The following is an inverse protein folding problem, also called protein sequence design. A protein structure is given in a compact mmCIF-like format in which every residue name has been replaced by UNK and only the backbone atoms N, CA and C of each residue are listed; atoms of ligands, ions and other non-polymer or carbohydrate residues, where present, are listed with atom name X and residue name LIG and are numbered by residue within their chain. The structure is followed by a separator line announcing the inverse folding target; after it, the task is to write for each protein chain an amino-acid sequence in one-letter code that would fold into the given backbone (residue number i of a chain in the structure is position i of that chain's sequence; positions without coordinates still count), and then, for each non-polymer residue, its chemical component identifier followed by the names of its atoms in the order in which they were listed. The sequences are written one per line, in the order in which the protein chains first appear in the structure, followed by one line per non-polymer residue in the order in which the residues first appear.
data_IF_951912588607
#
_entry.id   IF_951912588607
#
_cell.length_a   1.000
_cell.length_b   1.000
_cell.length_c   1.000
_cell.angle_alpha   90.00
_cell.angle_beta   90.00
_cell.angle_gamma   90.00
#
_symmetry.space_group_name_H-M   'P 1'
#
loop_
_entity.id
_entity.type
_entity.pdbx_description
1 polymer ?
#
# COMPACT_ATOMS: atom_id res chain seq x y z
N UNK A 1 -8.75 -30.84 -16.70
CA UNK A 1 -9.00 -29.87 -16.02
C UNK A 1 -9.34 -28.88 -16.69
N UNK A 2 -11.03 -27.97 -16.32
CA UNK A 2 -11.35 -27.13 -16.91
C UNK A 2 -9.85 -25.65 -16.58
N UNK A 3 -10.14 -24.55 -17.36
CA UNK A 3 -9.02 -23.78 -17.63
C UNK A 3 -9.86 -22.19 -17.54
N UNK A 4 -8.99 -21.13 -17.36
CA UNK A 4 -9.30 -19.56 -17.47
C UNK A 4 -9.11 -19.28 -15.98
N UNK A 5 -7.83 -18.90 -16.35
CA UNK A 5 -7.09 -18.28 -15.19
C UNK A 5 -6.67 -16.46 -14.94
N UNK A 6 -7.60 -15.93 -14.10
CA UNK A 6 -7.92 -14.34 -14.50
C UNK A 6 -7.84 -14.01 -13.01
N UNK A 7 -7.98 -12.55 -12.48
CA UNK A 7 -8.44 -12.04 -10.62
C UNK A 7 -9.66 -12.81 -11.07
N UNK A 8 -9.56 -13.41 -9.37
CA UNK A 8 -11.12 -13.78 -8.82
C UNK A 8 -10.73 -14.24 -7.16
N UNK A 9 -11.98 -14.38 -6.83
CA UNK A 9 -12.28 -14.90 -5.87
C UNK A 9 -11.52 -16.18 -5.30
N UNK A 10 -11.09 -16.65 -4.21
CA UNK A 10 -10.63 -17.85 -4.16
C UNK A 10 -11.07 -18.39 -2.56
N UNK A 11 -10.65 -19.44 -2.40
CA UNK A 11 -11.09 -20.81 -1.00
C UNK A 11 -10.90 -20.15 0.44
N UNK A 12 -9.73 -19.13 0.26
CA UNK A 12 -9.33 -18.39 1.53
C UNK A 12 -10.16 -17.47 2.01
N UNK A 13 -11.02 -17.54 3.45
CA UNK A 13 -11.84 -16.64 4.31
C UNK A 13 -11.47 -16.41 5.26
N UNK A 14 -11.68 -14.66 5.08
CA UNK A 14 -11.77 -13.91 6.57
C UNK A 14 -12.16 -14.03 7.45
N UNK A 15 -12.03 -13.44 8.90
CA UNK A 15 -12.79 -13.25 10.13
C UNK A 15 -14.26 -13.17 9.78
N UNK A 16 -14.76 -12.90 8.86
CA UNK A 16 -16.09 -12.73 8.52
C UNK A 16 -16.64 -13.61 7.74
N UNK A 17 -16.03 -14.64 7.58
CA UNK A 17 -16.30 -15.71 6.48
C UNK A 17 -16.17 -15.14 4.86
N UNK A 18 -15.95 -14.30 4.45
CA UNK A 18 -15.68 -13.74 3.21
C UNK A 18 -14.60 -14.05 2.67
N UNK A 19 -14.72 -14.87 0.97
CA UNK A 19 -13.63 -14.94 0.19
C UNK A 19 -12.84 -14.03 -0.13
N UNK A 20 -12.00 -13.97 0.25
CA UNK A 20 -10.40 -13.25 -0.53
C UNK A 20 -10.55 -13.37 -2.16
N UNK A 21 -9.97 -11.72 -2.97
CA UNK A 21 -9.88 -12.16 -3.71
C UNK A 21 -8.51 -11.45 -4.46
N UNK A 22 -8.01 -11.88 -5.65
CA UNK A 22 -6.27 -10.97 -5.88
C UNK A 22 -6.66 -11.85 -7.26
N UNK A 23 -5.24 -11.11 -7.66
CA UNK A 23 -4.71 -11.51 -9.37
C UNK A 23 -4.50 -13.14 -9.35
N UNK A 24 -4.76 -13.66 -10.02
CA UNK A 24 -3.98 -14.79 -10.73
C UNK A 24 -3.70 -14.61 -11.86
N UNK A 25 -2.21 -15.28 -12.45
CA UNK A 25 -1.94 -15.37 -14.01
C UNK A 25 -0.81 -16.01 -14.34
N UNK A 26 -0.72 -16.17 -15.87
CA UNK A 26 0.17 -17.30 -15.97
C UNK A 26 1.37 -16.78 -15.95
N UNK A 27 2.13 -17.43 -15.17
CA UNK A 27 3.31 -16.67 -14.35
C UNK A 27 4.78 -16.14 -15.27
N UNK A 28 5.10 -16.94 -16.26
CA UNK A 28 5.89 -16.66 -17.40
C UNK A 28 5.56 -15.23 -18.19
N UNK A 29 4.09 -14.65 -18.05
CA UNK A 29 3.44 -13.15 -18.60
C UNK A 29 2.92 -12.63 -17.40
N UNK A 30 3.71 -13.13 -15.65
CA UNK A 30 3.08 -12.10 -14.68
C UNK A 30 4.50 -11.05 -14.55
N UNK A 31 4.24 -9.43 -13.89
CA UNK A 31 5.25 -8.97 -13.45
C UNK A 31 5.43 -9.47 -12.29
N UNK A 32 4.27 -9.92 -10.96
CA UNK A 32 4.58 -10.55 -10.24
C UNK A 32 4.75 -12.22 -10.01
N UNK A 33 5.83 -12.69 -9.71
CA UNK A 33 5.99 -13.48 -9.49
C UNK A 33 5.61 -14.51 -8.22
N UNK A 34 5.64 -15.88 -8.32
CA UNK A 34 4.80 -17.03 -7.50
C UNK A 34 3.22 -16.82 -8.12
N UNK A 35 3.33 -16.70 -8.91
CA UNK A 35 1.68 -16.87 -9.34
C UNK A 35 1.20 -18.68 -10.13
N UNK A 36 2.09 -19.30 -9.74
CA UNK A 36 2.41 -20.65 -10.15
C UNK A 36 1.99 -21.90 -9.28
N UNK A 37 2.08 -21.17 -7.57
CA UNK A 37 1.71 -21.80 -7.08
C UNK A 37 -0.11 -22.02 -6.74
N UNK A 38 -0.61 -20.98 -7.40
CA UNK A 38 -1.89 -21.05 -6.94
C UNK A 38 -2.93 -20.93 -8.29
N UNK A 39 -3.64 -22.77 -8.24
CA UNK A 39 -4.35 -23.14 -9.69
C UNK A 39 -6.06 -22.68 -9.46
N UNK A 40 -6.19 -21.29 -10.00
CA UNK A 40 -7.72 -20.92 -9.57
C UNK A 40 -8.28 -20.61 -11.13
N UNK A 41 -9.45 -21.38 -11.05
CA UNK A 41 -9.89 -21.23 -12.50
C UNK A 41 -11.68 -20.24 -12.34
N UNK A 42 -11.25 -19.06 -13.53
CA UNK A 42 -12.55 -18.37 -13.26
C UNK A 42 -13.56 -18.63 -14.33
N UNK A 43 -14.44 -18.99 -14.14
CA UNK A 43 -15.54 -18.55 -15.65
C UNK A 43 -15.77 -17.98 -16.25
N UNK A 44 -15.45 -16.55 -16.37
CA UNK A 44 -15.84 -15.54 -16.50
C UNK A 44 -14.47 -14.99 -17.60
N UNK A 45 -13.51 -15.50 -17.16
CA UNK A 45 -11.88 -15.55 -18.10
C UNK A 45 -11.96 -16.58 -19.08
N UNK A 46 -13.11 -17.59 -19.32
CA UNK A 46 -13.07 -19.28 -20.03
C UNK A 46 -14.11 -17.91 -21.37
N UNK A 47 -15.10 -16.95 -20.40
CA UNK A 47 -15.94 -16.65 -21.23
C UNK A 47 -15.45 -15.43 -22.19
N UNK A 48 -14.91 -14.88 -21.59
CA UNK A 48 -14.01 -13.46 -22.51
C UNK A 48 -13.44 -14.44 -23.48
N UNK A 49 -12.77 -15.68 -23.12
CA UNK A 49 -12.12 -15.97 -24.73
C UNK A 49 -12.77 -16.73 -25.76
N UNK A 50 -14.37 -16.58 -25.34
CA UNK A 50 -15.06 -16.80 -26.70
C UNK A 50 -14.82 -15.90 -27.60
N UNK A 51 -14.03 -14.77 -27.99
CA UNK A 51 -13.68 -14.03 -28.28
C UNK A 51 -12.76 -14.07 -29.43
N UNK A 52 -11.75 -14.84 -28.95
CA UNK A 52 -10.79 -16.41 -29.65
C UNK A 52 -10.89 -17.45 -30.32
N UNK A 53 -11.65 -18.01 -29.24
CA UNK A 53 -11.44 -19.60 -29.45
C UNK A 53 -12.60 -19.91 -28.98
N UNK A 54 -13.95 -19.39 -30.00
CA UNK A 54 -15.35 -20.03 -29.42
C UNK A 54 -15.78 -21.83 -29.23
N UNK A 55 -15.33 -22.06 -29.40
CA UNK A 55 -14.96 -23.79 -29.93
C UNK A 55 -14.84 -24.53 -28.40
N UNK A 56 -13.48 -24.23 -28.41
CA UNK A 56 -12.84 -24.53 -26.73
C UNK A 56 -13.58 -23.65 -25.42
N UNK A 57 -13.20 -22.65 -25.87
CA UNK A 57 -14.33 -21.77 -24.90
C UNK A 57 -15.61 -22.61 -24.55
N UNK A 58 -16.59 -22.86 -25.25
CA UNK A 58 -17.42 -23.47 -25.18
C UNK A 58 -17.45 -25.39 -24.46
N UNK A 59 -16.54 -25.83 -24.98
CA UNK A 59 -16.46 -27.07 -24.46
C UNK A 59 -15.73 -26.97 -23.39
N UNK A 60 -15.22 -26.26 -22.40
CA UNK A 60 -14.50 -25.56 -21.29
C UNK A 60 -15.60 -24.89 -20.63
N UNK A 61 -16.68 -23.96 -20.90
CA UNK A 61 -17.59 -23.94 -20.30
C UNK A 61 -18.33 -24.89 -19.54
N UNK A 62 -18.57 -26.17 -21.05
CA UNK A 62 -19.58 -27.18 -20.55
C UNK A 62 -18.55 -28.37 -19.34
N UNK A 63 -17.45 -28.03 -19.05
CA UNK A 63 -16.68 -28.83 -18.85
C UNK A 63 -16.93 -28.04 -17.04
N UNK A 64 -16.59 -26.85 -16.99
CA UNK A 64 -17.29 -26.24 -15.84
C UNK A 64 -18.60 -26.42 -14.87
N UNK A 65 -19.08 -26.48 -16.01
CA UNK A 65 -20.55 -26.99 -15.30
C UNK A 65 -20.92 -28.52 -14.72
N UNK A 66 -20.33 -28.99 -15.13
CA UNK A 66 -20.08 -30.39 -14.73
C UNK A 66 -19.12 -30.89 -13.79
N UNK A 67 -18.11 -29.86 -13.17
CA UNK A 67 -17.48 -29.38 -12.10
C UNK A 67 -18.85 -28.61 -11.40
N UNK A 68 -19.67 -28.35 -11.38
CA UNK A 68 -20.48 -27.92 -10.47
C UNK A 68 -20.77 -26.72 -9.64
N UNK A 69 -19.58 -25.66 -10.81
CA UNK A 69 -19.28 -24.46 -10.79
C UNK A 69 -20.54 -23.08 -11.75
N UNK A 70 -21.92 -24.24 -11.71
CA UNK A 70 -22.59 -23.23 -12.22
C UNK A 70 -23.94 -23.61 -10.97
N UNK A 71 -24.88 -22.37 -10.84
CA UNK A 71 -25.87 -22.41 -9.43
C UNK A 71 -26.71 -21.17 -10.03
N UNK A 72 -27.54 -21.28 -9.16
CA UNK A 72 -28.50 -20.29 -9.45
C UNK A 72 -28.85 -18.57 -10.03
N UNK A 73 -27.49 -18.32 -10.42
CA UNK A 73 -27.47 -16.86 -11.03
C UNK A 73 -26.78 -16.78 -12.24
N UNK A 74 -26.12 -18.54 -12.58
CA UNK A 74 -25.07 -18.21 -13.65
C UNK A 74 -23.89 -19.05 -12.68
N UNK A 75 -22.92 -18.74 -13.62
CA UNK A 75 -21.77 -19.26 -12.95
C UNK A 75 -21.37 -19.10 -11.53
N UNK A 76 -20.46 -19.62 -10.95
CA UNK A 76 -20.40 -19.33 -9.30
C UNK A 76 -18.77 -18.71 -9.78
N UNK A 77 -17.98 -17.65 -8.77
CA UNK A 77 -16.91 -17.10 -9.28
C UNK A 77 -15.38 -18.01 -9.64
N UNK A 78 -15.45 -18.85 -9.14
CA UNK A 78 -14.49 -19.89 -9.11
C UNK A 78 -14.64 -21.14 -8.80
N UNK A 79 -13.59 -21.77 -9.01
CA UNK A 79 -12.97 -23.34 -8.83
C UNK A 79 -11.45 -23.43 -8.55
N UNK A 80 -11.06 -23.78 -7.03
CA UNK A 80 -9.83 -23.18 -6.36
C UNK A 80 -8.98 -24.49 -6.00
N UNK A 81 -7.88 -24.45 -6.69
CA UNK A 81 -6.99 -26.04 -6.64
C UNK A 81 -5.78 -25.65 -5.45
N UNK A 82 -6.10 -24.99 -5.03
CA UNK A 82 -4.65 -24.31 -4.50
C UNK A 82 -4.51 -25.72 -3.66
N UNK A 83 -5.30 -25.80 -2.99
CA UNK A 83 -5.46 -26.70 -1.11
C UNK A 83 -5.43 -28.15 -1.61
N UNK A 84 -4.61 -28.34 -2.68
CA UNK A 84 -4.39 -30.18 -3.08
C UNK A 84 -3.38 -30.84 -2.98
N UNK A 85 -3.56 -31.20 -1.35
CA UNK A 85 -2.47 -32.45 -1.17
C UNK A 85 -2.88 -33.51 -1.58
N UNK A 86 -3.15 -34.48 -2.34
CA UNK A 86 -3.72 -36.08 -2.90
C UNK A 86 -3.70 -36.53 -4.46
N UNK A 87 -2.67 -37.40 -4.09
CA UNK A 87 -2.45 -38.45 -5.22
C UNK A 87 -3.62 -39.36 -5.30
N UNK A 88 -4.59 -38.31 -6.23
CA UNK A 88 -6.14 -38.79 -6.72
C UNK A 88 -6.96 -38.18 -6.98
N UNK A 89 -7.25 -37.67 -7.82
CA UNK A 89 -7.89 -36.03 -8.72
C UNK A 89 -9.22 -36.11 -7.68
N UNK A 90 -8.93 -34.92 -6.91
CA UNK A 90 -10.17 -34.32 -6.20
C UNK A 90 -11.71 -33.18 -6.79
N UNK A 91 -11.91 -32.96 -6.73
CA UNK A 91 -13.23 -32.19 -6.97
C UNK A 91 -12.84 -30.28 -6.93
N UNK A 92 -11.77 -30.04 -6.70
CA UNK A 92 -11.30 -28.36 -6.47
C UNK A 92 -12.46 -27.93 -5.01
N UNK A 93 -12.01 -26.75 -4.82
CA UNK A 93 -13.42 -26.16 -4.20
C UNK A 93 -14.13 -24.98 -4.91
N UNK A 94 -15.68 -25.20 -4.44
CA UNK A 94 -16.31 -24.28 -5.76
C UNK A 94 -16.23 -22.57 -4.59
N UNK A 95 -15.96 -21.63 -5.12
CA UNK A 95 -16.22 -20.59 -4.39
C UNK A 95 -17.44 -19.96 -4.83
N UNK A 96 -18.52 -20.29 -3.46
CA UNK A 96 -19.79 -19.96 -3.98
C UNK A 96 -20.36 -18.53 -3.82
N UNK A 97 -19.81 -17.18 -4.87
CA UNK A 97 -20.32 -15.95 -5.08
C UNK A 97 -20.19 -15.56 -6.16
N UNK A 98 -21.12 -14.44 -6.29
CA UNK A 98 -21.23 -13.86 -7.91
C UNK A 98 -21.02 -12.55 -7.52
N UNK A 99 -19.89 -12.18 -8.40
CA UNK A 99 -19.44 -10.93 -8.43
C UNK A 99 -20.19 -10.52 -9.99
N UNK A 100 -21.03 -9.34 -9.81
CA UNK A 100 -21.55 -8.48 -10.18
C UNK A 100 -20.72 -8.09 -11.89
N UNK A 101 -19.65 -7.60 -11.69
CA UNK A 101 -18.14 -7.31 -12.57
C UNK A 101 -18.10 -8.33 -13.68
N UNK A 102 -17.90 -9.54 -12.77
CA UNK A 102 -17.74 -11.10 -14.07
C UNK A 102 -18.92 -11.74 -14.74
N UNK A 103 -20.10 -11.39 -13.73
CA UNK A 103 -21.20 -11.41 -14.54
C UNK A 103 -21.48 -11.03 -15.44
N UNK A 104 -21.05 -9.64 -15.67
CA UNK A 104 -21.34 -8.31 -16.52
C UNK A 104 -19.99 -8.78 -17.80
N UNK A 105 -18.93 -8.78 -17.56
CA UNK A 105 -17.97 -9.38 -18.64
C UNK A 105 -18.19 -10.81 -19.41
N UNK A 106 -19.03 -11.41 -18.66
CA UNK A 106 -19.12 -12.93 -19.01
C UNK A 106 -20.68 -12.51 -20.12
N UNK A 107 -21.64 -11.77 -19.58
CA UNK A 107 -22.55 -11.08 -20.81
C UNK A 107 -21.66 -10.40 -21.73
N UNK A 108 -21.10 -9.45 -21.26
CA UNK A 108 -20.84 -8.79 -22.74
C UNK A 108 -19.85 -9.48 -23.48
N UNK A 109 -18.84 -11.05 -23.13
CA UNK A 109 -19.09 -11.15 -23.82
C UNK A 109 -19.45 -12.23 -24.98
N UNK A 110 -20.45 -12.69 -24.49
CA UNK A 110 -21.72 -13.25 -24.92
C UNK A 110 -22.13 -12.69 -26.18
N UNK A 111 -22.65 -11.43 -25.89
CA UNK A 111 -23.33 -10.20 -26.69
C UNK A 111 -22.39 -9.70 -27.62
N UNK A 112 -21.03 -9.60 -27.41
CA UNK A 112 -20.18 -9.67 -28.13
C UNK A 112 -19.91 -10.72 -29.52
N UNK A 113 -20.00 -11.65 -29.19
CA UNK A 113 -19.78 -13.23 -29.58
C UNK A 113 -21.24 -13.21 -31.38
N UNK A 114 -22.17 -12.88 -29.90
CA UNK A 114 -23.69 -13.19 -30.87
C UNK A 114 -23.76 -12.03 -31.51
N UNK A 115 -23.52 -10.78 -31.13
CA UNK A 115 -23.62 -9.61 -32.09
C UNK A 115 -22.36 -9.46 -32.99
N UNK A 116 -21.74 -10.05 -33.57
CA UNK A 116 -20.25 -10.22 -34.31
C UNK A 116 -19.80 -8.80 -33.74
N UNK A 117 -19.22 -9.05 -32.60
CA UNK A 117 -18.32 -7.68 -31.93
C UNK A 117 -18.78 -6.09 -31.88
N UNK A 118 -20.10 -6.06 -31.84
CA UNK A 118 -20.97 -4.84 -31.70
C UNK A 118 -20.33 -3.97 -30.23
N UNK A 119 -19.79 -4.33 -29.04
CA UNK A 119 -19.35 -3.84 -28.70
C UNK A 119 -18.11 -3.19 -28.52
N UNK A 120 -17.36 -3.93 -29.35
CA UNK A 120 -15.61 -3.92 -29.97
C UNK A 120 -15.98 -2.63 -30.77
N UNK A 121 -17.14 -2.69 -31.86
CA UNK A 121 -17.06 -1.76 -32.72
C UNK A 121 -17.52 -0.14 -32.01
N UNK A 122 -18.60 -0.29 -31.35
CA UNK A 122 -18.86 0.43 -30.47
C UNK A 122 -17.68 1.43 -30.04
N UNK A 123 -17.14 0.50 -29.16
CA UNK A 123 -15.62 1.08 -28.22
C UNK A 123 -15.16 1.70 -29.10
N UNK A 124 -14.24 1.28 -30.17
CA UNK A 124 -13.62 2.12 -31.60
C UNK A 124 -14.09 2.76 -32.31
N UNK A 125 -15.80 3.35 -32.39
CA UNK A 125 -16.42 4.44 -33.25
C UNK A 125 -15.83 5.78 -32.25
N UNK A 126 -15.28 5.62 -31.19
CA UNK A 126 -15.36 6.98 -30.25
C UNK A 126 -14.42 7.60 -30.60
N UNK A 127 -14.35 9.07 -31.31
CA UNK A 127 -13.74 9.47 -31.54
C UNK A 127 -12.14 9.66 -30.64
N UNK A 128 -12.66 9.57 -28.86
CA UNK A 128 -11.48 9.38 -27.79
C UNK A 128 -10.78 8.30 -27.98
N UNK A 129 -11.43 7.28 -28.09
CA UNK A 129 -10.23 6.01 -28.27
C UNK A 129 -9.92 5.94 -29.73
N UNK A 130 -10.48 6.54 -30.83
CA UNK A 130 -9.58 6.41 -32.25
C UNK A 130 -8.33 7.51 -31.86
N UNK A 131 -8.30 8.73 -31.27
CA UNK A 131 -7.04 9.37 -31.31
C UNK A 131 -6.09 8.56 -30.48
N UNK A 132 -6.31 7.61 -29.46
CA UNK A 132 -5.18 6.75 -28.52
C UNK A 132 -5.37 5.40 -29.19
N UNK A 133 -5.97 4.93 -29.92
CA UNK A 133 -5.85 3.58 -30.71
C UNK A 133 -4.55 3.24 -31.28
N UNK A 134 -3.70 4.05 -32.05
CA UNK A 134 -2.36 4.44 -32.83
C UNK A 134 -1.26 3.26 -31.70
N UNK A 135 -1.81 4.13 -30.29
CA UNK A 135 -0.93 2.92 -28.96
C UNK A 135 -1.10 1.49 -28.72
N UNK A 136 -2.34 0.90 -29.11
CA UNK A 136 -2.43 -0.46 -28.92
C UNK A 136 -1.63 -1.29 -30.37
N UNK A 137 -0.84 0.02 -30.97
CA UNK A 137 0.11 -0.61 -32.21
C UNK A 137 1.03 -0.59 -31.86
N UNK A 138 1.82 0.30 -31.09
CA UNK A 138 3.09 0.41 -30.23
C UNK A 138 4.26 -0.41 -30.25
N UNK A 139 4.95 -0.88 -31.30
CA UNK A 139 6.01 -1.83 -30.65
C UNK A 139 6.31 -2.11 -29.22
N UNK A 140 6.60 -2.74 -28.14
CA UNK A 140 7.33 -3.19 -27.56
C UNK A 140 8.89 -2.74 -27.57
N UNK A 141 9.41 -1.80 -27.42
CA UNK A 141 10.88 -1.47 -26.94
C UNK A 141 11.61 -2.33 -27.28
N UNK A 142 13.04 -1.95 -28.21
CA UNK A 142 13.83 -3.66 -28.80
C UNK A 142 15.18 -3.67 -27.53
N UNK A 143 15.08 -2.29 -26.49
CA UNK A 143 15.95 -2.59 -25.58
C UNK A 143 15.03 -3.20 -24.20
N UNK A 144 15.56 -4.04 -23.49
CA UNK A 144 15.08 -4.67 -22.35
C UNK A 144 15.18 -3.71 -21.42
N UNK A 145 14.20 -3.66 -20.95
CA UNK A 145 13.96 -2.68 -19.38
C UNK A 145 14.98 -3.79 -18.63
N UNK A 146 16.11 -2.50 -18.07
CA UNK A 146 17.35 -3.09 -17.16
C UNK A 146 16.69 -3.15 -16.01
N UNK A 147 15.49 -4.15 -15.58
CA UNK A 147 14.54 -4.33 -14.48
C UNK A 147 14.50 -6.06 -14.71
N UNK A 148 15.09 -6.74 -15.70
CA UNK A 148 15.39 -7.88 -15.78
C UNK A 148 16.43 -8.21 -15.08
N UNK A 149 16.04 -8.54 -13.67
CA UNK A 149 16.60 -9.20 -12.66
C UNK A 149 17.32 -10.68 -12.83
N UNK A 150 17.82 -11.17 -13.40
CA UNK A 150 18.74 -12.84 -13.38
C UNK A 150 18.26 -13.58 -12.32
N UNK A 151 17.12 -14.59 -12.98
CA UNK A 151 17.02 -15.88 -11.77
C UNK A 151 18.15 -16.75 -10.91
N UNK A 152 18.01 -15.83 -10.19
CA UNK A 152 19.15 -16.73 -9.53
C UNK A 152 17.58 -18.28 -9.03
N UNK A 153 19.22 -19.18 -9.29
CA UNK A 153 18.49 -20.58 -9.45
C UNK A 153 17.77 -21.24 -7.55
N UNK A 154 16.67 -21.15 -7.44
CA UNK A 154 16.18 -21.56 -6.40
C UNK A 154 16.16 -22.66 -5.41
N UNK A 155 17.32 -22.74 -4.63
CA UNK A 155 17.34 -23.98 -3.79
C UNK A 155 15.64 -23.66 -3.39
N UNK A 156 14.67 -24.72 -2.82
CA UNK A 156 13.50 -24.51 -2.40
C UNK A 156 13.34 -24.54 -0.70
N UNK A 157 13.30 -23.25 -0.55
CA UNK A 157 13.00 -22.76 0.76
C UNK A 157 11.59 -24.10 1.41
N UNK A 158 11.87 -24.75 2.03
CA UNK A 158 11.13 -25.36 3.00
C UNK A 158 10.30 -24.76 3.92
N UNK A 159 8.95 -23.84 3.78
CA UNK A 159 8.39 -23.42 4.70
C UNK A 159 8.14 -24.55 6.10
N UNK A 160 8.85 -24.04 6.72
CA UNK A 160 9.39 -24.29 8.07
C UNK A 160 8.07 -23.13 8.94
N UNK A 161 6.16 -23.29 8.83
CA UNK A 161 6.02 -23.11 9.75
C UNK A 161 5.72 -23.40 11.24
N UNK A 162 6.97 -22.31 12.00
CA UNK A 162 7.34 -22.06 13.25
C UNK A 162 6.29 -20.65 13.24
N UNK A 163 6.14 -20.10 14.40
CA UNK A 163 5.76 -18.60 15.08
C UNK A 163 7.01 -18.11 14.21
N UNK A 164 6.65 -17.59 13.11
CA UNK A 164 7.96 -16.62 12.23
C UNK A 164 7.60 -15.72 13.67
N UNK A 165 9.11 -15.03 14.45
CA UNK A 165 9.00 -14.07 15.09
C UNK A 165 9.00 -13.36 13.78
N UNK A 166 8.42 -11.70 14.42
CA UNK A 166 7.51 -10.78 13.99
C UNK A 166 8.41 -10.00 13.05
N UNK A 167 8.24 -10.14 11.69
CA UNK A 167 9.37 -9.99 10.44
C UNK A 167 9.26 -8.24 10.82
N UNK A 168 10.28 -7.80 11.35
CA UNK A 168 10.79 -6.57 11.48
C UNK A 168 11.71 -6.15 10.18
N UNK A 169 12.68 -5.40 9.86
CA UNK A 169 13.05 -5.03 8.33
C UNK A 169 13.71 -4.09 9.66
N UNK A 170 15.54 -3.96 9.68
CA UNK A 170 16.14 -2.96 10.08
C UNK A 170 17.00 -2.23 8.99
N UNK A 171 17.09 -0.63 9.15
CA UNK A 171 18.04 -0.13 8.05
C UNK A 171 18.54 0.81 8.92
N UNK A 172 19.65 0.97 8.31
CA UNK A 172 20.39 2.13 8.75
C UNK A 172 20.44 3.31 8.05
N UNK A 173 20.69 4.98 8.00
CA UNK A 173 20.51 6.03 7.87
C UNK A 173 20.02 6.35 6.37
N UNK A 174 21.22 5.86 5.86
CA UNK A 174 22.35 5.49 4.25
C UNK A 174 21.98 4.48 3.14
N UNK A 175 20.32 4.62 2.87
CA UNK A 175 19.74 4.04 2.22
C UNK A 175 19.70 4.41 0.75
N UNK A 176 20.18 3.70 -0.76
CA UNK A 176 20.30 3.84 -1.90
C UNK A 176 18.97 4.73 -2.25
N UNK A 177 17.80 4.31 -1.84
CA UNK A 177 16.32 4.66 -1.60
C UNK A 177 15.58 4.72 -0.65
N UNK A 178 15.18 5.33 -0.22
CA UNK A 178 14.10 5.52 1.21
C UNK A 178 13.29 4.46 1.45
N UNK A 179 13.91 3.39 2.61
CA UNK A 179 13.15 2.83 3.42
C UNK A 179 11.22 3.36 3.52
N UNK A 180 10.25 2.88 3.28
CA UNK A 180 9.31 3.70 4.07
C UNK A 180 8.38 2.14 4.82
N UNK A 181 7.70 2.90 6.23
CA UNK A 181 6.92 1.94 6.70
C UNK A 181 5.27 3.12 6.83
N UNK A 182 4.49 2.43 6.19
CA UNK A 182 2.93 3.08 6.25
C UNK A 182 2.13 2.42 7.27
N UNK A 183 1.69 2.94 8.06
CA UNK A 183 1.08 2.73 9.56
C UNK A 183 -0.05 3.22 9.05
N UNK A 184 -1.76 3.36 9.62
CA UNK A 184 -2.93 3.71 9.36
C UNK A 184 -3.89 3.07 9.94
N UNK A 185 -5.16 3.66 10.15
CA UNK A 185 -6.60 2.90 10.92
C UNK A 185 -7.67 3.06 9.83
N UNK A 186 -7.30 3.56 8.57
CA UNK A 186 -8.31 3.70 7.46
C UNK A 186 -8.73 4.99 7.45
N UNK A 187 -8.90 6.04 8.32
CA UNK A 187 -8.99 7.29 8.17
C UNK A 187 -7.52 8.05 8.61
N UNK A 188 -6.90 7.81 9.40
CA UNK A 188 -5.92 8.31 9.34
C UNK A 188 -4.66 7.52 8.73
N UNK A 189 -3.66 8.23 8.58
CA UNK A 189 -2.24 7.36 7.35
C UNK A 189 -0.60 8.31 7.87
N UNK A 190 -0.16 7.59 7.98
CA UNK A 190 1.41 8.03 8.21
C UNK A 190 2.17 7.10 7.27
N UNK A 191 2.90 7.41 6.23
CA UNK A 191 4.17 7.71 6.22
C UNK A 191 5.36 7.87 6.88
N UNK A 192 6.47 7.13 7.07
CA UNK A 192 7.75 7.23 7.76
C UNK A 192 8.80 6.61 6.79
N UNK A 193 10.12 7.63 7.13
CA UNK A 193 11.28 6.68 6.22
C UNK A 193 12.17 6.10 7.29
N UNK A 194 13.06 5.48 6.48
CA UNK A 194 14.17 5.16 7.38
C UNK A 194 15.20 6.52 8.02
N UNK A 195 14.67 7.33 7.33
CA UNK A 195 15.56 8.49 7.87
C UNK A 195 14.91 9.62 8.92
N UNK A 196 13.26 9.27 9.22
CA UNK A 196 12.57 9.67 10.67
C UNK A 196 11.75 10.97 9.49
N UNK A 197 11.82 10.72 8.27
CA UNK A 197 10.67 12.10 7.70
C UNK A 197 9.94 11.34 7.08
N UNK A 198 8.98 12.21 6.61
CA UNK A 198 7.11 11.24 6.29
C UNK A 198 6.28 12.48 6.12
N UNK A 199 5.04 12.18 6.62
CA UNK A 199 3.83 12.82 6.26
C UNK A 199 2.93 12.03 7.30
N UNK A 200 1.89 12.98 7.71
CA UNK A 200 0.37 12.27 8.31
C UNK A 200 -0.94 12.97 7.29
N UNK A 201 -1.45 11.81 7.59
CA UNK A 201 -2.99 12.76 6.34
C UNK A 201 -3.96 12.24 7.39
N UNK A 202 -4.93 12.69 6.94
CA UNK A 202 -6.84 12.43 7.98
C UNK A 202 -7.45 12.39 6.65
N UNK A 203 -8.05 11.24 5.96
CA UNK A 203 -8.81 11.28 5.02
C UNK A 203 -8.17 11.93 3.69
N UNK A 204 -8.75 12.51 2.87
CA UNK A 204 -8.28 13.72 1.90
C UNK A 204 -7.44 14.83 2.12
N UNK A 205 -7.05 15.37 3.67
CA UNK A 205 -6.07 16.18 4.20
C UNK A 205 -5.20 15.72 4.58
N UNK A 206 -3.73 16.21 3.91
CA UNK A 206 -2.62 16.37 4.71
C UNK A 206 -2.62 16.76 5.83
N UNK A 207 -1.80 16.64 6.96
CA UNK A 207 -2.11 17.01 8.12
C UNK A 207 -0.26 17.38 8.46
N UNK A 208 0.43 16.88 7.95
CA UNK A 208 1.76 17.85 7.96
C UNK A 208 2.26 17.83 6.59
N UNK A 209 2.99 18.82 5.95
CA UNK A 209 3.15 19.19 4.85
C UNK A 209 4.21 17.70 4.10
N UNK A 210 4.58 17.63 3.20
CA UNK A 210 5.30 16.59 2.40
C UNK A 210 5.03 16.56 0.94
N UNK A 211 6.42 16.40 0.43
CA UNK A 211 6.70 16.50 -1.25
C UNK A 211 7.85 15.50 -1.64
N UNK A 212 7.61 14.62 -2.39
CA UNK A 212 8.25 13.17 -2.43
C UNK A 212 9.99 13.76 -3.18
N UNK A 213 10.28 13.56 -2.58
CA UNK A 213 12.30 14.29 -2.48
C UNK A 213 12.92 12.69 -1.97
N UNK A 214 13.57 11.88 -3.09
CA UNK A 214 14.28 11.14 -2.21
C UNK A 214 15.81 11.28 -1.78
N UNK A 215 16.30 12.86 -2.25
CA UNK A 215 17.46 13.71 -2.13
C UNK A 215 17.41 13.82 -0.57
N UNK A 216 16.39 15.12 -0.17
CA UNK A 216 16.39 15.90 0.99
C UNK A 216 16.22 14.58 1.99
N UNK A 217 14.32 14.33 1.37
CA UNK A 217 13.54 13.55 2.16
C UNK A 217 13.67 14.61 3.75
N UNK A 218 13.66 15.51 3.59
CA UNK A 218 13.46 17.00 5.00
C UNK A 218 12.00 17.45 5.55
N UNK A 219 11.01 16.87 5.20
CA UNK A 219 9.89 16.72 5.12
C UNK A 219 8.88 15.98 6.31
N UNK A 220 8.58 16.35 7.72
CA UNK A 220 7.95 15.54 8.43
C UNK A 220 7.75 16.09 9.77
N UNK A 221 7.63 14.84 10.71
CA UNK A 221 7.57 15.68 12.43
C UNK A 221 9.09 14.98 12.66
N UNK A 222 8.98 16.17 13.48
CA UNK A 222 10.85 15.55 13.94
C UNK A 222 10.85 16.24 15.74
N UNK A 223 11.67 15.62 15.44
CA UNK A 223 11.67 15.78 17.79
C UNK A 223 13.46 15.95 17.61
N UNK A 224 13.43 16.98 18.16
CA UNK A 224 14.93 17.71 18.73
C UNK A 224 15.46 17.59 19.84
N UNK A 225 16.75 17.12 20.37
CA UNK A 225 17.00 17.47 21.45
C UNK A 225 18.23 18.30 21.44
N UNK A 226 18.33 19.18 22.71
CA UNK A 226 19.10 20.20 22.98
C UNK A 226 19.87 19.90 24.62
N UNK A 227 21.42 19.84 24.69
CA UNK A 227 21.72 19.71 25.85
C UNK A 227 22.10 21.27 26.26
N UNK A 228 21.62 21.80 27.42
CA UNK A 228 21.23 22.64 27.58
C UNK A 228 22.75 23.72 28.62
N UNK A 229 23.70 22.56 29.32
CA UNK A 229 24.91 23.11 29.43
C UNK A 229 25.78 23.00 28.17
N UNK A 230 26.30 22.36 26.55
CA UNK A 230 26.81 22.60 25.79
C UNK A 230 26.50 23.34 24.50
N UNK A 231 24.78 23.45 24.78
CA UNK A 231 24.00 24.17 23.41
C UNK A 231 24.40 22.90 22.20
N UNK A 232 24.40 21.68 22.55
CA UNK A 232 24.88 20.69 21.51
C UNK A 232 23.03 20.58 21.09
N UNK A 233 22.69 20.29 19.83
CA UNK A 233 21.91 20.16 19.40
C UNK A 233 21.76 18.69 18.54
N UNK A 234 20.49 17.98 18.15
CA UNK A 234 20.44 16.76 17.39
C UNK A 234 19.42 16.34 17.50
N UNK A 235 19.12 15.54 16.86
CA UNK A 235 17.46 14.96 15.97
C UNK A 235 17.44 13.31 16.86
N UNK A 236 16.51 12.88 17.42
CA UNK A 236 16.16 11.64 17.22
C UNK A 236 16.30 10.54 16.55
N UNK A 237 15.95 11.16 15.15
CA UNK A 237 15.83 10.63 13.68
C UNK A 237 17.28 11.12 13.03
N UNK A 238 17.15 10.83 11.98
CA UNK A 238 18.61 11.01 11.28
C UNK A 238 18.14 12.46 10.57
N UNK A 239 17.31 12.40 10.02
CA UNK A 239 16.16 13.65 9.60
C UNK A 239 15.84 14.46 10.71
N UNK A 240 15.63 16.05 10.66
CA UNK A 240 16.19 17.05 9.82
C UNK A 240 17.68 17.44 9.89
N UNK A 241 18.12 16.69 10.48
CA UNK A 241 19.73 17.25 10.96
C UNK A 241 20.99 16.62 9.97
N UNK A 242 20.64 15.66 9.70
CA UNK A 242 21.45 14.72 8.82
C UNK A 242 22.49 14.18 9.91
N UNK A 243 22.66 14.13 10.69
CA UNK A 243 23.91 14.00 11.89
C UNK A 243 24.12 12.86 11.37
N UNK A 244 25.15 11.97 11.24
CA UNK A 244 25.61 10.38 11.13
C UNK A 244 25.86 10.21 12.28
N UNK A 245 25.25 8.99 12.72
CA UNK A 245 25.59 8.37 13.98
C UNK A 245 25.58 6.67 13.18
N UNK A 246 26.73 5.66 13.78
CA UNK A 246 26.77 4.54 13.17
C UNK A 246 26.33 3.26 14.27
N UNK A 247 25.43 3.93 14.97
CA UNK A 247 24.70 3.16 15.63
C UNK A 247 23.46 3.52 15.61
N UNK A 248 23.05 4.43 14.71
CA UNK A 248 21.26 4.51 14.39
C UNK A 248 21.01 3.29 13.43
N UNK A 249 19.85 3.09 13.83
CA UNK A 249 18.94 1.84 13.24
C UNK A 249 17.64 2.26 13.48
N UNK A 250 16.87 2.25 12.14
CA UNK A 250 15.41 1.95 11.72
C UNK A 250 14.72 0.83 11.74
N UNK A 251 14.21 0.45 12.55
CA UNK A 251 13.20 -0.93 12.14
C UNK A 251 12.22 -0.98 12.23
N UNK A 252 11.28 -1.52 11.53
CA UNK A 252 9.82 -1.16 10.92
C UNK A 252 9.45 -2.35 11.35
N UNK A 253 8.33 -2.92 12.03
CA UNK A 253 7.25 -3.72 12.07
C UNK A 253 5.91 -3.89 11.72
N UNK A 254 5.05 -4.31 11.56
CA UNK A 254 3.41 -4.65 11.14
C UNK A 254 2.95 -3.59 11.92
N UNK A 255 2.90 -3.08 13.73
CA UNK A 255 2.80 -2.02 14.39
C UNK A 255 3.15 -0.87 14.46
N UNK A 256 4.65 -0.75 14.54
CA UNK A 256 5.13 0.42 14.38
C UNK A 256 6.36 1.01 13.97
N UNK A 257 6.94 1.88 13.73
CA UNK A 257 8.52 2.23 13.49
C UNK A 257 8.99 2.76 14.61
N UNK A 258 10.12 2.10 14.30
CA UNK A 258 11.27 2.33 15.52
C UNK A 258 12.60 3.01 15.60
N UNK A 259 12.71 3.85 16.01
CA UNK A 259 14.55 4.71 15.47
C UNK A 259 15.36 4.73 16.92
N UNK A 260 16.47 4.09 16.74
CA UNK A 260 17.48 4.07 17.67
C UNK A 260 18.81 4.98 17.69
N UNK A 261 19.34 5.50 18.43
CA UNK A 261 20.59 6.40 18.21
C UNK A 261 20.84 7.05 19.15
N UNK A 262 22.61 7.27 19.55
CA UNK A 262 23.19 7.84 20.94
C UNK A 262 23.99 8.47 20.27
N UNK A 263 24.28 9.71 21.34
CA UNK A 263 24.77 11.02 21.30
C UNK A 263 25.31 11.58 22.57
N UNK A 264 26.37 11.86 22.56
CA UNK A 264 26.81 12.49 23.89
C UNK A 264 26.88 11.20 24.96
N UNK A 265 26.27 10.06 24.78
CA UNK A 265 25.96 9.28 26.41
C UNK A 265 24.53 9.19 26.52
N UNK A 266 23.78 10.04 25.77
CA UNK A 266 22.43 10.00 25.46
C UNK A 266 21.80 8.60 24.79
N UNK A 267 21.31 7.75 25.22
CA UNK A 267 20.34 6.56 24.04
C UNK A 267 19.10 6.89 24.06
N UNK A 268 18.62 6.90 22.73
CA UNK A 268 17.47 7.59 22.64
C UNK A 268 16.50 6.87 21.59
N UNK A 269 15.67 6.23 21.87
CA UNK A 269 14.52 5.41 21.63
C UNK A 269 12.83 5.86 21.01
N UNK A 270 12.69 6.61 19.91
CA UNK A 270 11.46 6.68 19.23
C UNK A 270 11.08 6.06 18.66
N UNK A 271 9.62 5.45 19.36
CA UNK A 271 8.68 4.74 18.65
C UNK A 271 7.51 5.12 18.28
N UNK A 272 6.95 4.81 16.90
CA UNK A 272 6.00 5.77 16.13
C UNK A 272 4.92 4.68 15.88
N UNK A 273 3.23 4.63 16.36
CA UNK A 273 2.36 4.16 16.18
C UNK A 273 1.07 4.95 15.88
N UNK A 274 0.03 4.26 14.96
CA UNK A 274 -1.23 4.78 14.90
C UNK A 274 -1.57 4.34 15.43
N UNK A 275 -3.21 4.79 16.65
CA UNK A 275 -3.87 4.13 17.20
C UNK A 275 -5.58 3.78 16.36
N UNK A 276 -5.77 2.26 16.46
CA UNK A 276 -6.35 1.66 15.90
C UNK A 276 -8.14 2.43 15.74
N UNK A 277 -8.23 2.88 17.12
CA UNK A 277 -9.40 3.09 17.52
C UNK A 277 -9.64 5.03 17.42
N UNK A 278 -8.24 5.72 17.24
CA UNK A 278 -8.61 7.27 17.18
C UNK A 278 -7.82 7.58 15.84
N UNK A 279 -8.28 8.63 15.11
CA UNK A 279 -7.43 9.30 14.17
C UNK A 279 -5.96 9.92 14.74
N UNK A 280 -5.04 9.39 15.36
CA UNK A 280 -3.76 9.68 16.15
C UNK A 280 -2.39 8.75 16.22
N UNK A 281 -1.74 9.67 15.34
CA UNK A 281 -0.40 8.95 16.06
C UNK A 281 0.17 9.13 17.24
N UNK A 282 1.04 8.57 17.57
CA UNK A 282 1.17 8.19 19.13
C UNK A 282 2.85 7.84 18.91
N UNK A 283 3.78 9.58 19.61
CA UNK A 283 4.96 9.03 19.18
C UNK A 283 5.42 9.00 20.84
N UNK A 284 6.17 8.02 21.61
CA UNK A 284 6.85 7.64 22.23
C UNK A 284 8.37 7.62 22.68
N UNK A 285 8.99 8.41 23.59
CA UNK A 285 10.24 8.80 23.55
C UNK A 285 10.74 8.27 24.98
N UNK A 286 11.88 7.42 24.44
CA UNK A 286 12.42 6.39 25.83
C UNK A 286 14.28 7.54 25.89
N UNK A 287 14.47 8.30 26.57
CA UNK A 287 15.94 8.87 26.49
C UNK A 287 16.49 7.79 27.82
N UNK A 288 17.80 7.25 27.84
CA UNK A 288 18.85 7.28 28.97
C UNK A 288 19.98 7.62 29.18
N UNK A 289 20.30 7.98 29.84
CA UNK A 289 21.62 8.27 30.36
C UNK A 289 22.49 7.15 30.93
N UNK A 290 23.43 7.01 29.95
CA UNK A 290 24.58 6.36 29.86
C UNK A 290 26.08 6.82 30.38
N UNK A 291 25.79 8.30 30.91
CA UNK A 291 27.02 8.92 31.52
C UNK A 291 26.78 8.83 32.94
N UNK A 292 28.07 9.38 33.30
CA UNK A 292 28.12 9.95 34.92
C UNK A 292 27.85 10.95 35.28
N UNK A 293 27.26 12.14 34.62
CA UNK A 293 26.72 13.07 34.79
C UNK A 293 25.41 13.38 34.72
N UNK A 294 24.99 14.54 35.34
CA UNK A 294 23.20 14.77 34.86
C UNK A 294 23.49 15.26 34.34
N UNK A 295 22.52 15.60 33.46
CA UNK A 295 22.01 16.35 32.33
C UNK A 295 20.53 16.47 32.22
N UNK A 296 20.89 18.06 31.84
CA UNK A 296 19.69 18.83 31.68
C UNK A 296 19.23 19.10 29.95
N UNK A 297 18.01 18.13 29.25
CA UNK A 297 17.71 18.13 27.75
C UNK A 297 16.41 18.98 28.15
N UNK A 298 16.34 19.63 26.91
CA UNK A 298 14.83 20.37 26.23
C UNK A 298 14.90 19.78 25.07
N UNK A 299 13.47 19.17 25.06
CA UNK A 299 12.68 18.39 23.78
C UNK A 299 11.88 19.20 23.10
N UNK A 300 12.28 19.43 21.83
CA UNK A 300 11.32 20.32 21.35
C UNK A 300 10.61 19.60 19.77
N UNK A 301 9.19 19.53 19.97
CA UNK A 301 8.57 18.78 18.58
C UNK A 301 8.58 19.91 17.65
N UNK A 302 8.56 19.87 16.37
CA UNK A 302 8.01 20.68 15.07
C UNK A 302 7.80 19.67 14.03
N UNK A 303 6.40 20.34 13.34
CA UNK A 303 6.07 19.90 12.37
C UNK A 303 5.29 20.90 11.25
N UNK A 304 6.04 20.88 10.19
CA UNK A 304 5.37 22.01 9.00
C UNK A 304 3.96 21.60 8.87
N UNK A 305 2.59 22.53 9.03
CA UNK A 305 1.04 22.05 8.68
C UNK A 305 0.92 22.32 7.60
N UNK A 306 0.05 21.68 6.86
CA UNK A 306 -0.51 21.70 5.74
C UNK A 306 -2.02 21.84 5.76
N UNK A 307 -2.20 21.16 6.59
CA UNK A 307 -4.20 21.38 7.07
C UNK A 307 -5.13 21.46 5.44
N UNK A 308 -4.93 20.50 4.40
CA UNK A 308 -5.71 21.01 2.75
C UNK A 308 -5.37 19.97 2.38
N UNK A 309 -6.00 19.49 1.85
CA UNK A 309 -6.09 18.27 -0.35
C UNK A 309 -4.68 18.59 -0.34
N UNK A 310 -3.96 17.57 -0.78
CA UNK A 310 -2.55 17.44 -0.75
C UNK A 310 -2.06 18.24 -2.16
N UNK A 311 -2.77 18.40 -3.07
CA UNK A 311 -3.00 18.94 -4.26
C UNK A 311 -3.43 20.50 -4.35
N UNK A 312 -3.77 21.18 -3.01
CA UNK A 312 -3.91 22.19 -3.09
C UNK A 312 -3.28 22.87 -2.18
N UNK A 313 -2.20 22.33 -1.43
CA UNK A 313 -1.20 22.85 -0.77
C UNK A 313 0.03 22.79 -1.75
N UNK A 314 -0.10 22.00 -2.83
CA UNK A 314 0.79 21.77 -3.62
C UNK A 314 0.97 23.05 -4.43
N UNK A 315 -0.29 23.33 -5.33
CA UNK A 315 -0.31 24.33 -6.27
C UNK A 315 -0.20 25.83 -5.59
N UNK A 316 -0.21 26.22 -4.36
CA UNK A 316 0.41 27.45 -3.92
C UNK A 316 0.25 27.74 -2.20
N UNK A 317 1.40 26.97 -1.53
CA UNK A 317 1.80 26.77 -0.29
C UNK A 317 1.70 27.83 0.04
N UNK A 318 2.31 28.92 -0.19
CA UNK A 318 2.20 30.74 0.61
C UNK A 318 0.61 30.74 0.99
N UNK A 319 0.34 30.78 0.12
CA UNK A 319 -1.16 31.12 0.44
C UNK A 319 -1.88 30.32 1.12
N UNK A 320 -1.66 28.97 1.20
CA UNK A 320 -2.27 28.15 2.04
C UNK A 320 -1.70 28.35 3.64
N UNK A 321 -0.87 28.63 4.11
CA UNK A 321 -0.12 29.33 4.69
C UNK A 321 -0.77 30.05 5.90
N UNK A 322 -1.47 31.22 4.73
CA UNK A 322 -2.37 32.48 5.50
C UNK A 322 -3.99 31.70 5.81
N UNK A 323 -3.73 30.71 5.51
CA UNK A 323 -5.28 30.11 6.67
C UNK A 323 -5.29 28.73 7.70
N UNK A 324 -3.65 28.95 8.20
CA UNK A 324 -3.35 28.14 9.08
C UNK A 324 -3.56 28.75 10.06
N UNK A 325 -4.25 28.79 11.27
CA UNK A 325 -3.69 29.44 12.47
C UNK A 325 -3.74 28.19 13.49
N UNK A 326 -2.98 28.90 14.65
CA UNK A 326 -2.21 28.06 15.51
C UNK A 326 -2.75 28.55 16.92
N UNK A 327 -2.79 27.82 17.98
CA UNK A 327 -2.93 28.08 19.69
C UNK A 327 -2.36 27.58 20.70
N UNK A 328 -1.71 28.40 21.55
CA UNK A 328 -1.08 27.04 22.64
C UNK A 328 -2.23 27.24 23.64
N UNK A 329 -2.51 25.90 24.08
CA UNK A 329 -3.21 26.31 25.29
C UNK A 329 -3.14 25.49 26.32
N UNK A 330 -2.31 26.16 27.51
CA UNK A 330 -1.63 25.79 28.74
C UNK A 330 -3.18 24.74 29.48
N UNK A 331 -3.86 25.30 29.84
CA UNK A 331 -4.77 24.12 30.64
C UNK A 331 -5.13 22.70 29.48
N UNK A 332 -5.14 22.58 28.69
CA UNK A 332 -5.25 21.16 27.67
C UNK A 332 -3.62 20.92 27.16
N UNK A 333 -3.20 21.77 28.01
CA UNK A 333 -1.28 21.00 27.68
C UNK A 333 -1.39 20.61 25.78
N UNK A 334 -2.02 21.62 25.22
CA UNK A 334 -1.98 20.65 23.60
C UNK A 334 -1.71 22.48 23.00
N UNK A 335 -1.21 21.87 21.78
CA UNK A 335 -0.93 23.13 20.52
C UNK A 335 -1.69 23.03 19.77
N UNK A 336 -3.06 23.79 19.48
CA UNK A 336 -4.19 23.47 18.40
C UNK A 336 -3.70 24.16 17.25
N UNK A 337 -3.93 23.48 16.10
CA UNK A 337 -4.04 24.17 14.97
C UNK A 337 -4.79 24.33 14.01
N UNK A 338 -5.57 25.05 13.43
CA UNK A 338 -7.06 25.01 12.67
C UNK A 338 -7.05 25.90 11.51
N UNK A 339 -7.39 25.42 10.03
CA UNK A 339 -7.71 26.25 9.37
C UNK A 339 -8.80 27.30 9.24
N UNK A 340 -8.52 28.27 9.09
CA UNK A 340 -9.55 29.33 8.74
C UNK A 340 -10.52 29.07 7.59
N UNK A 341 -11.72 29.36 7.55
CA UNK A 341 -12.83 28.77 6.46
C UNK A 341 -12.80 30.09 5.57
N UNK A 342 -12.71 29.37 4.18
CA UNK A 342 -13.30 30.42 3.44
C UNK A 342 -14.71 30.59 2.65
N UNK A 343 -15.34 29.95 3.29
CA UNK A 343 -16.98 30.04 2.50
C UNK A 343 -17.60 29.51 4.00
N UNK A 344 -18.76 29.50 3.89
CA UNK A 344 -19.27 29.01 5.01
C UNK A 344 -20.05 27.80 4.73
N UNK A 345 -19.67 27.39 3.63
CA UNK A 345 -20.05 25.86 3.19
C UNK A 345 -18.74 25.06 3.46
N UNK A 346 -17.22 25.08 4.34
CA UNK A 346 -16.53 24.74 4.64
C UNK A 346 -16.12 23.91 5.83
N UNK A 347 -16.43 22.77 6.11
CA UNK A 347 -16.12 22.25 7.41
C UNK A 347 -14.72 22.75 7.84
N UNK A 348 -14.99 23.05 9.43
CA UNK A 348 -13.52 23.28 10.25
C UNK A 348 -12.56 21.93 10.36
N UNK A 349 -11.40 22.14 10.00
CA UNK A 349 -10.08 20.69 10.77
C UNK A 349 -9.32 21.68 11.35
N UNK A 350 -9.15 20.51 12.31
CA UNK A 350 -8.88 20.60 13.52
C UNK A 350 -7.62 19.54 13.66
N UNK A 351 -6.59 20.06 14.63
CA UNK A 351 -5.39 19.09 14.98
C UNK A 351 -4.63 19.43 16.19
N UNK A 352 -4.34 18.92 16.69
CA UNK A 352 -3.97 19.17 18.31
C UNK A 352 -2.42 18.03 18.57
#
# INVERSE_FOLDING_TARGET
MPWGISESAYSALDSHKIYQYRAFGVPSLGLKRGLDEDLVVAPYATALALLVSPAESIKNLKRLVKAGVYGRMGFYESLDYTRYEGRRGGKGVIVCTYMAHHQGMSLMALDNVLNRGIMRRRFHSDRRIQAVEPLLYERIPPVPSMLVHQPSDHVPMRLLSGPSAPEYRVFDEDTPIPRVQLLGNGRYALMITNTGAGYSRWGDFDITRWRSDTTRDNWGNFIYLCEKESNDLWSLTHQPLNVKDPRYTATFSADRAEFRSRRLGIESHLEVTVSPEDDAEIRRITLVNQGSRARTLELTSAAELSLAPHGADRAHPAFNKLFIQTEARAELRALLAWRRLRSPDESPIWVA
#
